data_IF_435020713515
#
_entry.id   IF_435020713515
#
_cell.length_a   1.000
_cell.length_b   1.000
_cell.length_c   1.000
_cell.angle_alpha   90.00
_cell.angle_beta   90.00
_cell.angle_gamma   90.00
#
_symmetry.space_group_name_H-M   'P 1'
#
loop_
_entity.id
_entity.type
_entity.pdbx_description
1 polymer ?
#
# COMPACT_ATOMS: atom_id res chain seq x y z
N UNK A 1 -16.28 -24.59 -7.10
CA UNK A 1 -17.16 -24.23 -8.54
C UNK A 1 -16.69 -24.92 -9.61
N UNK A 2 -17.58 -25.58 -10.44
CA UNK A 2 -17.00 -25.91 -11.59
C UNK A 2 -17.31 -25.07 -13.10
N UNK A 3 -16.58 -25.41 -13.78
CA UNK A 3 -16.70 -23.85 -14.64
C UNK A 3 -17.51 -24.09 -15.91
N UNK A 4 -18.65 -23.90 -15.89
CA UNK A 4 -19.59 -23.97 -17.10
C UNK A 4 -20.13 -22.91 -18.32
N UNK A 5 -18.35 -22.33 -18.37
CA UNK A 5 -18.51 -21.72 -19.34
C UNK A 5 -17.92 -22.38 -20.92
N UNK A 6 -17.76 -23.59 -21.10
CA UNK A 6 -17.88 -24.23 -22.07
C UNK A 6 -19.50 -24.34 -22.41
N UNK A 7 -20.02 -25.03 -21.76
CA UNK A 7 -21.34 -25.59 -22.30
C UNK A 7 -22.22 -24.16 -22.33
N UNK A 8 -22.07 -23.31 -21.62
CA UNK A 8 -22.89 -21.62 -22.24
C UNK A 8 -22.33 -21.43 -23.34
N UNK A 9 -20.85 -21.58 -24.09
CA UNK A 9 -20.48 -21.21 -24.98
C UNK A 9 -20.97 -22.20 -25.89
N UNK A 10 -21.41 -23.34 -26.09
CA UNK A 10 -22.16 -24.17 -26.58
C UNK A 10 -23.48 -23.79 -27.06
N UNK A 11 -24.69 -23.23 -26.32
CA UNK A 11 -25.55 -22.78 -26.30
C UNK A 11 -25.55 -21.67 -27.15
N UNK A 12 -24.55 -20.52 -26.66
CA UNK A 12 -24.35 -19.06 -27.61
C UNK A 12 -24.00 -19.32 -28.92
N UNK A 13 -23.21 -20.13 -29.38
CA UNK A 13 -23.05 -20.60 -30.89
C UNK A 13 -24.61 -21.26 -31.24
N UNK A 14 -25.23 -22.12 -30.87
CA UNK A 14 -26.46 -22.45 -30.96
C UNK A 14 -27.10 -21.52 -31.11
N UNK A 15 -27.61 -20.23 -30.88
CA UNK A 15 -28.02 -18.97 -31.12
C UNK A 15 -27.45 -17.95 -32.21
N UNK A 16 -26.19 -17.94 -32.98
CA UNK A 16 -25.43 -17.34 -33.04
C UNK A 16 -24.77 -16.41 -32.67
N UNK A 17 -24.87 -16.41 -31.53
CA UNK A 17 -24.68 -15.04 -30.28
C UNK A 17 -22.93 -15.41 -30.28
N UNK A 18 -22.18 -14.37 -29.83
CA UNK A 18 -21.04 -14.05 -29.78
C UNK A 18 -20.51 -15.07 -28.37
N UNK A 19 -19.40 -15.99 -28.36
CA UNK A 19 -18.53 -16.35 -27.06
C UNK A 19 -18.52 -15.56 -26.44
N UNK A 20 -18.81 -15.69 -25.14
CA UNK A 20 -18.68 -15.43 -23.35
C UNK A 20 -17.05 -14.58 -23.47
N UNK A 21 -15.92 -15.58 -24.16
CA UNK A 21 -14.67 -14.93 -23.85
C UNK A 21 -14.23 -14.24 -25.41
N UNK A 22 -14.14 -13.10 -24.90
CA UNK A 22 -13.90 -11.82 -26.03
C UNK A 22 -11.97 -12.48 -26.04
N UNK A 23 -11.49 -12.75 -26.91
CA UNK A 23 -9.77 -12.60 -27.05
C UNK A 23 -9.27 -11.71 -26.48
N UNK A 24 -9.88 -10.47 -27.01
CA UNK A 24 -9.39 -9.14 -26.63
C UNK A 24 -9.08 -8.90 -25.14
N UNK A 25 -9.86 -9.22 -24.40
CA UNK A 25 -9.26 -9.29 -22.73
C UNK A 25 -7.79 -10.11 -22.42
N UNK A 26 -7.34 -10.69 -23.11
CA UNK A 26 -6.19 -11.70 -22.91
C UNK A 26 -5.11 -10.75 -22.53
N UNK A 27 -4.23 -10.80 -21.89
CA UNK A 27 -2.79 -9.81 -21.33
C UNK A 27 -1.84 -8.90 -22.56
N UNK A 28 -1.93 -9.70 -23.34
CA UNK A 28 -1.62 -9.50 -24.86
C UNK A 28 -2.21 -8.06 -25.85
N UNK A 29 -3.27 -8.29 -25.32
CA UNK A 29 -4.56 -7.05 -25.90
C UNK A 29 -5.08 -6.03 -25.13
N UNK A 30 -4.86 -6.07 -23.26
CA UNK A 30 -4.29 -5.38 -22.60
C UNK A 30 -3.82 -4.13 -22.87
N UNK A 31 -4.18 -3.03 -22.86
CA UNK A 31 -3.54 -1.81 -22.49
C UNK A 31 -2.29 -1.49 -22.04
N UNK A 32 -1.44 -1.12 -21.93
CA UNK A 32 -0.24 -1.06 -21.47
C UNK A 32 -0.03 -0.29 -20.00
N UNK A 33 -1.00 0.15 -19.68
CA UNK A 33 -1.04 0.79 -18.20
C UNK A 33 -1.41 -0.45 -17.35
N UNK A 34 -2.33 -1.38 -18.03
CA UNK A 34 -2.93 -2.77 -17.04
C UNK A 34 -1.56 -3.76 -16.88
N UNK A 35 -1.17 -3.70 -18.06
CA UNK A 35 -0.04 -4.44 -18.38
C UNK A 35 0.98 -3.90 -17.32
N UNK A 36 1.79 -2.67 -16.94
CA UNK A 36 2.48 -2.05 -16.06
C UNK A 36 1.65 -2.98 -14.60
N UNK A 37 0.30 -2.13 -14.58
CA UNK A 37 0.03 -2.24 -12.80
C UNK A 37 0.37 -4.12 -13.33
N UNK A 38 -0.18 -4.88 -13.57
CA UNK A 38 -0.39 -6.12 -13.78
C UNK A 38 1.73 -6.89 -13.24
N UNK A 39 2.13 -6.05 -13.60
CA UNK A 39 4.37 -6.38 -13.28
C UNK A 39 4.57 -5.95 -12.21
N UNK A 40 4.01 -4.27 -11.52
CA UNK A 40 4.17 -4.07 -10.50
C UNK A 40 3.14 -4.85 -9.46
N UNK A 41 2.17 -5.29 -9.40
CA UNK A 41 1.32 -6.37 -9.03
C UNK A 41 2.17 -7.97 -8.47
N UNK A 42 2.91 -8.17 -9.38
CA UNK A 42 3.78 -9.71 -9.28
C UNK A 42 4.76 -9.35 -8.25
N UNK A 43 5.36 -8.05 -8.50
CA UNK A 43 6.64 -7.98 -7.68
C UNK A 43 5.96 -7.20 -6.48
N UNK A 44 4.92 -6.51 -6.35
CA UNK A 44 4.63 -6.49 -4.84
C UNK A 44 3.95 -7.76 -4.45
N UNK A 45 3.58 -8.85 -4.56
CA UNK A 45 3.09 -10.20 -4.45
C UNK A 45 4.94 -10.95 -3.99
N UNK A 46 5.27 -11.14 -4.65
CA UNK A 46 6.72 -11.65 -4.83
C UNK A 46 7.90 -11.14 -3.48
N UNK A 47 7.40 -9.29 -3.53
CA UNK A 47 7.96 -9.00 -2.24
C UNK A 47 7.63 -8.98 -1.05
N UNK A 48 6.37 -9.05 -0.38
CA UNK A 48 5.60 -9.63 0.19
C UNK A 48 5.23 -11.41 0.81
N UNK A 49 5.41 -12.06 -0.21
CA UNK A 49 5.82 -13.45 -0.08
C UNK A 49 7.05 -13.80 0.92
N UNK A 50 8.15 -13.07 -0.37
CA UNK A 50 9.85 -12.89 0.12
C UNK A 50 9.79 -12.37 1.57
N UNK A 51 9.40 -11.31 2.09
CA UNK A 51 8.98 -10.91 3.73
C UNK A 51 8.33 -11.53 4.47
N UNK A 52 7.74 -12.60 4.22
CA UNK A 52 6.88 -13.43 5.07
C UNK A 52 7.91 -14.91 5.27
N UNK A 53 8.14 -15.37 4.57
CA UNK A 53 9.00 -16.47 4.26
C UNK A 53 10.67 -15.94 5.52
N UNK A 54 11.76 -14.69 5.29
CA UNK A 54 12.46 -14.47 5.62
C UNK A 54 12.05 -13.80 7.27
N UNK A 55 10.95 -13.47 7.63
CA UNK A 55 10.54 -12.85 9.07
C UNK A 55 10.45 -13.71 9.60
N UNK A 56 10.72 -14.91 9.81
CA UNK A 56 11.00 -16.44 10.65
C UNK A 56 12.60 -15.98 11.54
N UNK A 57 13.11 -15.92 9.99
CA UNK A 57 14.80 -16.41 10.18
C UNK A 57 15.31 -14.78 10.44
N UNK A 58 15.03 -13.86 10.36
CA UNK A 58 15.16 -12.12 10.12
C UNK A 58 15.34 -12.20 12.30
N UNK A 59 13.80 -12.24 12.63
CA UNK A 59 13.72 -12.36 14.09
C UNK A 59 14.16 -13.23 14.69
N UNK A 60 15.09 -14.44 14.74
CA UNK A 60 15.36 -15.34 15.27
C UNK A 60 17.04 -15.12 15.57
N UNK A 61 17.35 -14.22 16.76
CA UNK A 61 18.49 -14.16 17.13
C UNK A 61 19.47 -15.19 18.24
N UNK A 62 18.46 -15.57 18.46
CA UNK A 62 18.88 -17.38 19.05
C UNK A 62 19.82 -18.66 18.09
N UNK A 63 20.79 -18.33 18.14
CA UNK A 63 21.79 -20.07 17.74
C UNK A 63 21.05 -21.29 17.69
N UNK A 64 20.07 -21.69 17.10
CA UNK A 64 19.59 -23.26 18.06
C UNK A 64 20.67 -23.76 18.78
N UNK A 65 19.86 -24.01 20.03
CA UNK A 65 20.99 -25.07 20.69
C UNK A 65 21.54 -26.40 19.75
N UNK A 66 22.67 -27.00 20.16
CA UNK A 66 23.30 -27.88 19.29
C UNK A 66 22.38 -29.03 19.70
N UNK A 67 21.35 -29.33 19.44
CA UNK A 67 20.62 -30.77 19.82
C UNK A 67 20.91 -32.08 18.53
N UNK A 68 21.96 -32.98 18.81
CA UNK A 68 22.43 -34.04 18.30
C UNK A 68 21.18 -34.94 18.22
N UNK A 69 20.37 -34.93 17.48
CA UNK A 69 19.37 -35.97 17.28
C UNK A 69 18.54 -35.84 15.76
N UNK A 70 19.19 -36.84 15.33
CA UNK A 70 19.02 -37.19 13.77
C UNK A 70 17.68 -37.41 13.53
N UNK A 71 16.66 -37.19 13.22
CA UNK A 71 15.21 -36.94 12.73
C UNK A 71 14.61 -36.08 11.94
N UNK A 72 14.38 -36.29 10.87
CA UNK A 72 13.22 -35.92 9.67
C UNK A 72 13.59 -34.68 9.16
N UNK A 73 13.43 -34.38 7.46
CA UNK A 73 13.81 -33.36 6.65
C UNK A 73 12.73 -32.41 7.09
N UNK A 74 13.11 -31.70 8.02
CA UNK A 74 12.84 -30.31 8.62
C UNK A 74 13.76 -29.21 7.90
N UNK A 75 12.88 -28.48 7.23
CA UNK A 75 13.75 -27.30 6.07
C UNK A 75 14.79 -26.54 7.28
N UNK A 76 16.23 -26.82 6.79
CA UNK A 76 17.48 -26.16 7.54
C UNK A 76 16.89 -24.91 8.16
N UNK A 77 16.70 -24.10 9.69
CA UNK A 77 16.58 -23.09 9.71
C UNK A 77 17.67 -21.99 9.05
N UNK A 78 18.04 -21.80 8.04
CA UNK A 78 19.02 -21.14 7.64
C UNK A 78 18.66 -19.55 8.52
N UNK A 79 19.60 -19.25 10.01
CA UNK A 79 20.22 -18.37 10.47
C UNK A 79 20.67 -17.20 9.71
N UNK A 80 20.35 -15.98 9.69
CA UNK A 80 20.95 -14.82 9.16
C UNK A 80 21.24 -14.38 9.99
N UNK A 81 22.72 -14.02 9.09
CA UNK A 81 23.85 -13.02 10.22
C UNK A 81 23.43 -11.90 9.76
N UNK A 82 24.22 -10.85 11.19
CA UNK A 82 23.41 -9.18 11.41
C UNK A 82 23.69 -8.57 10.02
N UNK A 83 24.92 -8.87 9.49
CA UNK A 83 25.20 -8.04 8.19
C UNK A 83 24.56 -8.76 6.92
N UNK A 84 23.64 -10.03 7.03
CA UNK A 84 23.21 -10.46 6.16
C UNK A 84 21.11 -9.88 6.55
N UNK A 85 20.91 -9.64 7.34
CA UNK A 85 20.20 -8.61 7.61
C UNK A 85 19.97 -7.45 7.33
N UNK A 86 20.99 -6.75 7.37
CA UNK A 86 21.36 -5.14 7.33
C UNK A 86 21.14 -5.16 5.45
N UNK A 87 21.66 -6.37 4.85
CA UNK A 87 21.39 -6.26 3.42
C UNK A 87 20.29 -6.38 2.45
N UNK A 88 19.32 -7.45 3.59
CA UNK A 88 17.91 -7.30 3.69
C UNK A 88 16.95 -6.43 3.55
N UNK A 89 17.45 -5.51 4.71
CA UNK A 89 16.92 -4.59 4.84
C UNK A 89 16.92 -3.40 3.86
N UNK A 90 18.48 -3.14 3.78
CA UNK A 90 18.76 -2.24 2.41
C UNK A 90 18.18 -2.82 0.93
N UNK A 91 18.03 -3.92 0.48
CA UNK A 91 17.20 -4.50 -0.35
C UNK A 91 15.77 -4.27 -0.52
N UNK A 92 15.27 -4.66 0.86
CA UNK A 92 13.86 -4.41 0.33
C UNK A 92 13.66 -3.07 0.37
N UNK A 93 14.04 -2.29 1.33
CA UNK A 93 13.89 -0.09 0.71
C UNK A 93 14.27 -0.11 -0.27
N UNK A 94 15.31 -0.30 -1.16
CA UNK A 94 15.24 -0.45 -2.76
C UNK A 94 14.27 -0.21 -3.10
N UNK A 95 14.03 -1.97 -2.96
CA UNK A 95 12.78 -2.87 -4.01
C UNK A 95 11.43 -1.73 -3.95
N UNK A 96 11.03 -1.00 -2.15
CA UNK A 96 9.85 0.05 -1.93
C UNK A 96 10.11 0.95 -2.32
N UNK A 97 11.03 1.20 -2.86
CA UNK A 97 10.78 3.10 -3.43
C UNK A 97 10.96 2.66 -5.03
N UNK A 98 11.24 2.16 -5.26
CA UNK A 98 11.48 1.38 -6.93
C UNK A 98 10.18 1.09 -7.09
N UNK A 99 9.40 0.51 -6.36
CA UNK A 99 7.82 0.44 -6.55
C UNK A 99 6.98 1.59 -6.30
N UNK A 100 7.46 2.33 -5.42
CA UNK A 100 6.62 3.21 -5.47
C UNK A 100 7.17 4.61 -6.48
N UNK A 101 7.82 4.12 -6.86
CA UNK A 101 8.04 5.30 -8.00
C UNK A 101 7.96 5.04 -9.64
N UNK A 102 7.55 3.26 -9.52
CA UNK A 102 6.58 2.80 -10.67
C UNK A 102 5.52 3.56 -11.02
N UNK A 103 4.48 3.10 -9.32
CA UNK A 103 3.37 3.55 -9.29
C UNK A 103 2.96 4.97 -9.43
N UNK A 104 4.12 5.62 -9.27
CA UNK A 104 3.58 7.38 -9.55
C UNK A 104 4.27 7.44 -10.19
N UNK A 105 5.11 7.13 -11.45
CA UNK A 105 5.33 7.24 -12.64
C UNK A 105 3.69 6.88 -13.92
N UNK A 106 3.79 6.01 -13.44
CA UNK A 106 2.60 5.11 -14.13
C UNK A 106 0.97 6.01 -13.68
N UNK A 107 0.83 6.81 -12.29
CA UNK A 107 -0.24 7.90 -12.29
C UNK A 107 -0.03 8.67 -12.89
N UNK A 108 1.24 9.24 -12.82
CA UNK A 108 1.17 10.67 -13.49
C UNK A 108 1.17 10.56 -15.37
N UNK A 109 1.59 9.53 -15.78
CA UNK A 109 1.34 9.37 -16.98
C UNK A 109 0.06 8.99 -17.60
N UNK A 110 -0.91 8.28 -16.62
CA UNK A 110 -2.36 8.35 -16.44
C UNK A 110 -2.96 9.63 -16.58
N UNK A 111 -2.58 10.20 -15.54
CA UNK A 111 -2.93 11.93 -15.47
C UNK A 111 -2.97 13.18 -16.88
N UNK A 112 -1.81 12.61 -17.60
CA UNK A 112 -1.31 13.05 -18.45
C UNK A 112 -2.42 12.82 -19.68
N UNK A 113 -2.78 11.31 -20.00
CA UNK A 113 -3.40 11.29 -20.86
C UNK A 113 -4.95 11.69 -20.70
N UNK A 114 -5.56 11.69 -19.39
CA UNK A 114 -6.78 12.07 -19.00
C UNK A 114 -6.95 13.18 -19.09
N UNK A 115 -5.71 14.42 -18.90
CA UNK A 115 -6.07 15.51 -19.17
C UNK A 115 -5.55 15.89 -20.35
N UNK A 116 -5.25 15.38 -21.46
CA UNK A 116 -5.23 15.34 -23.03
C UNK A 116 -6.02 14.94 -23.63
N UNK A 117 -6.98 13.62 -23.49
CA UNK A 117 -8.28 13.43 -23.91
C UNK A 117 -9.22 14.25 -23.29
N UNK A 118 -9.27 15.01 -22.30
CA UNK A 118 -10.43 15.89 -21.80
C UNK A 118 -9.97 16.98 -23.25
N UNK A 119 -8.98 17.47 -23.11
CA UNK A 119 -8.41 18.80 -24.00
C UNK A 119 -9.29 18.50 -25.42
N UNK A 120 -9.06 17.33 -26.03
CA UNK A 120 -9.52 16.55 -27.27
C UNK A 120 -10.60 16.87 -27.03
N UNK A 121 -11.71 15.94 -25.98
CA UNK A 121 -12.90 16.48 -26.26
C UNK A 121 -13.71 17.91 -26.32
N UNK A 122 -12.96 18.95 -25.87
CA UNK A 122 -13.12 19.95 -25.31
C UNK A 122 -13.24 20.61 -26.54
N UNK A 123 -11.94 20.43 -27.12
CA UNK A 123 -11.30 20.94 -28.87
C UNK A 123 -12.67 20.38 -30.04
N UNK A 124 -12.72 18.96 -29.79
CA UNK A 124 -13.87 18.30 -30.59
C UNK A 124 -15.07 19.04 -30.93
N UNK A 125 -15.99 19.48 -29.14
CA UNK A 125 -16.73 19.78 -29.59
C UNK A 125 -17.35 21.49 -29.51
N UNK A 126 -15.99 22.37 -29.01
CA UNK A 126 -15.46 23.82 -29.16
C UNK A 126 -15.67 24.14 -30.67
N UNK A 127 -15.23 23.69 -31.64
CA UNK A 127 -14.97 23.91 -33.25
C UNK A 127 -16.25 23.21 -33.73
N UNK A 128 -17.10 22.65 -33.21
CA UNK A 128 -18.74 21.79 -33.38
C UNK A 128 -19.78 22.95 -33.41
N UNK A 129 -19.36 23.71 -32.28
CA UNK A 129 -20.42 24.77 -31.97
C UNK A 129 -20.16 26.05 -32.07
N UNK A 130 -18.77 26.04 -32.26
CA UNK A 130 -17.90 27.74 -32.52
C UNK A 130 -18.44 28.13 -33.77
N UNK A 131 -19.12 27.54 -34.82
CA UNK A 131 -19.27 28.15 -36.55
C UNK A 131 -20.89 28.73 -36.46
N UNK A 132 -21.49 28.15 -35.77
CA UNK A 132 -23.12 28.56 -36.01
C UNK A 132 -24.10 28.05 -35.04
N UNK A 133 -23.64 27.15 -33.87
CA UNK A 133 -24.68 26.69 -32.92
C UNK A 133 -25.04 27.40 -31.51
N UNK A 134 -24.15 27.94 -31.53
CA UNK A 134 -24.40 29.07 -29.68
C UNK A 134 -25.57 29.70 -29.87
N UNK A 135 -25.53 30.51 -31.14
CA UNK A 135 -26.99 31.75 -31.65
C UNK A 135 -28.21 31.29 -31.89
N UNK A 136 -28.23 30.28 -32.39
CA UNK A 136 -29.67 29.64 -32.82
C UNK A 136 -30.60 28.56 -31.67
N UNK A 137 -29.72 28.72 -30.55
CA UNK A 137 -30.59 27.70 -29.39
C UNK A 137 -31.12 28.32 -28.22
N UNK A 138 -30.96 29.70 -28.54
CA UNK A 138 -31.59 30.96 -27.73
C UNK A 138 -31.43 30.13 -25.82
N UNK A 139 -30.09 30.69 -26.11
CA UNK A 139 -29.75 31.87 -24.37
C UNK A 139 -29.78 30.91 -23.15
N UNK A 140 -29.81 29.86 -23.10
CA UNK A 140 -30.14 28.84 -21.57
C UNK A 140 -28.93 28.45 -21.68
N UNK A 141 -28.55 28.24 -20.52
CA UNK A 141 -27.25 27.32 -19.75
C UNK A 141 -27.97 25.59 -20.00
N UNK A 142 -26.37 25.55 -20.58
CA UNK A 142 -25.77 23.89 -20.46
C UNK A 142 -26.77 22.80 -21.31
N UNK A 143 -26.73 22.40 -22.43
CA UNK A 143 -26.99 20.87 -23.37
C UNK A 143 -25.76 21.12 -23.92
N UNK A 144 -24.70 20.62 -23.22
CA UNK A 144 -23.92 19.40 -23.52
C UNK A 144 -23.84 18.15 -24.53
N UNK A 145 -23.53 18.19 -25.83
CA UNK A 145 -23.75 17.40 -27.06
C UNK A 145 -24.35 15.82 -26.08
N UNK A 146 -24.89 14.93 -26.60
CA UNK A 146 -25.40 13.95 -25.91
C UNK A 146 -24.38 12.78 -26.01
N UNK A 147 -23.76 13.44 -27.49
CA UNK A 147 -22.61 12.40 -27.77
C UNK A 147 -21.05 13.16 -26.93
N UNK A 148 -20.72 14.14 -26.82
CA UNK A 148 -20.19 15.04 -26.03
C UNK A 148 -20.06 14.04 -24.46
N UNK A 149 -21.29 14.41 -23.76
CA UNK A 149 -21.61 13.42 -22.54
C UNK A 149 -21.27 11.91 -22.46
N UNK A 150 -21.63 11.12 -23.31
CA UNK A 150 -21.82 10.08 -23.51
C UNK A 150 -19.89 9.46 -23.80
N UNK A 151 -19.44 10.24 -24.39
CA UNK A 151 -17.57 10.76 -24.81
C UNK A 151 -17.29 10.86 -22.97
N UNK A 152 -17.24 11.64 -22.35
CA UNK A 152 -17.11 12.28 -21.61
C UNK A 152 -17.25 11.48 -20.41
N UNK A 153 -18.55 10.78 -20.00
CA UNK A 153 -18.93 9.54 -19.33
C UNK A 153 -18.06 8.27 -19.78
N UNK A 154 -17.44 7.86 -20.52
CA UNK A 154 -16.48 6.79 -20.93
C UNK A 154 -15.03 7.21 -20.17
N UNK A 155 -15.02 8.07 -21.00
CA UNK A 155 -13.68 8.80 -20.19
C UNK A 155 -13.68 8.86 -18.63
N UNK A 156 -14.78 9.28 -17.97
CA UNK A 156 -14.36 9.46 -16.50
C UNK A 156 -14.29 7.74 -16.23
N UNK A 157 -15.32 7.17 -16.82
CA UNK A 157 -15.48 5.74 -16.06
C UNK A 157 -14.00 5.04 -16.40
N UNK A 158 -13.34 4.76 -17.03
CA UNK A 158 -12.04 4.56 -17.29
C UNK A 158 -11.14 4.86 -16.63
N UNK A 159 -11.10 6.12 -16.36
CA UNK A 159 -9.72 7.03 -15.11
C UNK A 159 -10.58 6.21 -13.77
N UNK A 160 -11.81 6.51 -13.51
CA UNK A 160 -12.18 5.49 -12.14
C UNK A 160 -11.56 4.61 -12.02
N UNK A 161 -11.76 3.52 -13.12
CA UNK A 161 -11.64 2.12 -13.07
C UNK A 161 -9.31 2.35 -12.80
N UNK A 162 -8.85 2.77 -13.29
CA UNK A 162 -7.29 3.47 -13.32
C UNK A 162 -7.13 3.71 -11.85
N UNK A 163 -7.70 4.52 -11.63
CA UNK A 163 -7.56 5.53 -10.11
C UNK A 163 -7.55 4.34 -9.03
N UNK A 164 -9.25 2.88 -9.09
CA UNK A 164 -8.92 2.11 -8.05
C UNK A 164 -7.82 1.06 -8.31
N UNK A 165 -7.27 0.96 -9.73
CA UNK A 165 -5.81 -0.04 -9.67
C UNK A 165 -4.91 1.04 -9.17
N UNK A 166 -4.67 2.03 -9.33
CA UNK A 166 -3.33 2.69 -8.63
C UNK A 166 -4.17 2.68 -7.24
N UNK A 167 -4.82 2.92 -6.49
CA UNK A 167 -5.10 3.27 -5.22
C UNK A 167 -5.25 1.79 -4.42
N UNK A 168 -5.30 0.25 -5.41
CA UNK A 168 -5.01 -1.02 -4.80
C UNK A 168 -3.74 -1.08 -4.59
N UNK A 169 -2.97 -0.97 -5.55
CA UNK A 169 -1.60 -1.05 -5.67
C UNK A 169 -0.66 -0.25 -4.47
N UNK A 170 -1.31 0.89 -4.51
CA UNK A 170 -0.37 1.92 -3.39
C UNK A 170 -0.86 1.09 -1.67
N UNK A 171 -2.35 0.71 -1.45
CA UNK A 171 -2.60 -0.04 -0.63
C UNK A 171 -1.96 -1.23 0.00
N UNK A 172 -1.70 -2.08 -1.47
CA UNK A 172 -0.72 -3.14 -1.20
C UNK A 172 0.55 -2.97 -1.08
N UNK A 173 0.87 -1.94 -1.73
CA UNK A 173 2.54 -1.62 -1.22
C UNK A 173 2.29 -0.83 0.47
N UNK A 174 1.45 -0.40 0.65
CA UNK A 174 1.11 0.04 1.96
C UNK A 174 1.33 -0.79 3.69
N UNK A 175 0.27 -2.17 3.00
CA UNK A 175 0.76 -2.98 3.64
C UNK A 175 2.30 -4.06 3.68
N UNK A 176 2.96 -3.98 2.72
CA UNK A 176 4.22 -4.76 2.27
C UNK A 176 5.25 -3.65 3.25
N UNK A 177 5.13 -2.31 2.94
CA UNK A 177 5.76 -1.55 4.12
C UNK A 177 5.39 -1.42 5.42
N UNK A 178 4.46 -1.77 6.28
CA UNK A 178 4.21 -2.23 7.31
C UNK A 178 4.43 -3.58 8.34
N UNK A 179 4.49 -4.29 7.15
CA UNK A 179 4.97 -5.62 7.51
C UNK A 179 6.86 -5.56 7.47
N UNK A 180 7.59 -5.11 6.76
CA UNK A 180 9.11 -4.20 6.99
C UNK A 180 9.24 -3.60 8.30
N UNK A 181 8.44 -2.51 8.56
CA UNK A 181 8.11 -1.42 9.29
C UNK A 181 8.52 -2.36 11.09
N UNK A 182 7.46 -3.00 11.24
CA UNK A 182 7.23 -4.51 12.07
C UNK A 182 8.13 -5.23 12.28
N UNK A 183 9.40 -5.39 11.52
CA UNK A 183 9.80 -6.52 11.45
C UNK A 183 11.33 -5.59 11.97
N UNK A 184 11.71 -4.67 11.40
CA UNK A 184 12.96 -3.44 11.75
C UNK A 184 12.48 -3.30 13.26
N UNK A 185 11.27 -2.80 13.59
CA UNK A 185 10.57 -2.66 14.90
C UNK A 185 11.39 -3.24 16.54
N UNK A 186 10.87 -4.80 15.63
CA UNK A 186 11.08 -5.88 16.56
C UNK A 186 12.44 -5.83 16.96
N UNK A 187 13.20 -5.54 15.57
CA UNK A 187 14.86 -5.83 15.74
C UNK A 187 15.61 -4.68 16.35
N UNK A 188 15.35 -3.94 16.51
CA UNK A 188 15.92 -2.69 17.22
C UNK A 188 15.33 -2.99 18.61
N UNK A 189 14.24 -2.94 19.16
CA UNK A 189 13.58 -3.49 20.15
C UNK A 189 14.80 -4.38 21.28
N UNK A 190 14.64 -5.46 20.30
CA UNK A 190 15.19 -6.47 20.83
C UNK A 190 17.07 -6.47 20.88
N UNK A 191 17.41 -5.45 20.32
CA UNK A 191 19.00 -4.86 19.94
C UNK A 191 19.21 -4.32 21.11
N UNK A 192 18.37 -3.36 21.54
CA UNK A 192 17.71 -2.25 22.57
C UNK A 192 17.97 -3.20 23.85
N UNK A 193 16.85 -3.95 24.34
CA UNK A 193 16.97 -5.07 25.46
C UNK A 193 18.31 -5.72 25.43
N UNK A 194 18.41 -6.11 24.66
CA UNK A 194 20.08 -7.10 24.65
C UNK A 194 21.30 -6.33 25.47
N UNK A 195 21.43 -5.40 24.48
CA UNK A 195 22.30 -4.27 25.19
C UNK A 195 22.00 -3.89 26.86
N UNK A 196 21.19 -3.33 26.79
CA UNK A 196 20.64 -3.04 28.43
C UNK A 196 20.49 -4.26 29.54
N UNK A 197 20.98 -5.35 28.97
CA UNK A 197 20.39 -6.85 29.03
C UNK A 197 22.35 -7.14 29.31
N UNK A 198 23.15 -6.97 28.55
CA UNK A 198 24.55 -7.13 28.64
C UNK A 198 25.13 -6.22 29.58
N UNK A 199 24.58 -5.25 29.91
CA UNK A 199 25.17 -3.99 30.58
C UNK A 199 24.47 -4.43 32.15
N UNK A 200 23.54 -4.70 32.21
CA UNK A 200 22.68 -5.71 33.94
C UNK A 200 23.78 -6.47 33.96
N UNK A 201 24.26 -7.26 33.18
CA UNK A 201 24.63 -8.69 33.34
C UNK A 201 26.47 -8.05 33.82
N UNK A 202 26.96 -7.23 32.76
CA UNK A 202 28.21 -7.10 33.55
C UNK A 202 28.32 -6.38 34.61
N UNK A 203 27.22 -5.54 34.95
CA UNK A 203 27.24 -5.02 36.20
C UNK A 203 27.04 -5.87 37.25
N UNK A 204 26.17 -7.22 36.94
CA UNK A 204 25.85 -8.43 37.84
C UNK A 204 27.23 -9.12 38.39
N UNK A 205 28.37 -9.24 36.88
CA UNK A 205 30.04 -9.94 37.24
C UNK A 205 30.86 -8.79 37.28
N UNK A 206 31.19 -7.76 37.81
CA UNK A 206 31.50 -7.07 38.78
C UNK A 206 31.70 -7.80 40.31
N UNK A 207 32.47 -7.63 40.73
CA UNK A 207 32.73 -7.70 42.02
C UNK A 207 32.32 -6.71 42.81
N UNK A 208 31.39 -7.25 43.75
CA UNK A 208 30.95 -6.28 44.58
C UNK A 208 32.18 -5.24 44.99
N UNK A 209 32.61 -4.39 44.66
CA UNK A 209 33.86 -3.18 45.38
C UNK A 209 33.29 -2.25 46.03
N UNK A 210 32.28 -2.95 46.96
CA UNK A 210 31.36 -1.20 47.44
C UNK A 210 30.95 -1.70 49.05
N UNK A 211 32.01 -2.11 49.85
CA UNK A 211 31.56 -1.72 51.43
C UNK A 211 32.91 -0.87 51.90
N UNK A 212 32.29 0.36 50.94
CA UNK A 212 33.32 1.48 51.32
C UNK A 212 32.06 2.69 51.15
N UNK A 213 31.92 2.97 52.52
CA UNK A 213 30.98 4.33 53.06
C UNK A 213 29.66 4.36 52.68
N UNK A 214 28.91 4.44 53.42
CA UNK A 214 27.51 5.02 54.07
C UNK A 214 27.39 4.23 55.40
N UNK A 215 27.52 4.82 56.30
CA UNK A 215 26.31 4.71 57.69
C UNK A 215 24.90 5.19 57.53
N UNK A 216 23.76 4.40 58.27
CA UNK A 216 22.96 4.66 57.96
C UNK A 216 21.53 3.39 57.07
N UNK A 217 21.14 2.50 56.87
CA UNK A 217 19.83 2.12 57.20
C UNK A 217 19.52 0.44 57.79
N UNK A 218 19.13 0.79 59.26
CA UNK A 218 17.70 0.13 59.63
C UNK A 218 18.15 -1.39 59.66
N UNK A 219 18.12 -1.90 60.44
CA UNK A 219 18.04 -3.15 60.95
C UNK A 219 16.53 -3.28 60.98
N UNK A 220 15.79 -4.16 60.19
CA UNK A 220 15.02 -4.59 60.46
C UNK A 220 15.19 -6.84 61.08
N UNK A 221 15.08 -6.73 61.88
CA UNK A 221 15.15 -7.74 63.27
C UNK A 221 13.98 -8.82 62.97
N UNK A 222 14.36 -10.07 62.74
CA UNK A 222 13.87 -11.51 62.89
C UNK A 222 14.28 -12.55 63.15
N UNK A 223 14.18 -13.17 64.78
CA UNK A 223 15.02 -14.21 65.61
C UNK A 223 14.80 -15.50 64.94
N UNK A 224 15.65 -16.28 64.73
CA UNK A 224 15.40 -17.71 64.60
C UNK A 224 17.29 -18.23 65.61
N UNK A 225 16.99 -18.79 66.64
CA UNK A 225 18.11 -19.00 67.19
C UNK A 225 18.49 -20.61 66.82
N UNK A 226 19.99 -21.02 66.57
CA UNK A 226 20.72 -22.36 66.99
C UNK A 226 22.20 -22.63 67.26
N UNK A 227 22.56 -21.90 68.82
CA UNK A 227 23.47 -22.60 69.57
C UNK A 227 24.72 -23.46 68.88
N UNK A 228 25.93 -22.33 68.91
CA UNK A 228 27.55 -22.33 69.00
C UNK A 228 27.81 -23.73 68.76
N UNK A 229 28.89 -23.39 67.81
CA UNK A 229 30.65 -24.16 68.60
C UNK A 229 31.98 -23.45 68.05
N UNK A 230 32.20 -22.53 68.93
CA UNK A 230 33.47 -21.59 68.83
C UNK A 230 34.59 -22.53 68.55
N UNK A 231 35.19 -22.58 67.42
CA UNK A 231 36.77 -22.99 67.79
C UNK A 231 37.30 -21.87 67.15
N UNK A 232 38.42 -21.48 67.81
CA UNK A 232 39.33 -20.45 67.75
C UNK A 232 40.87 -21.33 66.65
N UNK A 233 41.15 -20.50 65.92
CA UNK A 233 42.17 -20.14 65.02
C UNK A 233 41.99 -19.06 64.40
N UNK A 234 42.97 -18.53 64.43
CA UNK A 234 43.64 -17.05 63.85
C UNK A 234 43.60 -17.10 62.90
N UNK A 235 43.15 -15.07 62.85
CA UNK A 235 43.48 -14.53 61.88
C UNK A 235 42.54 -14.33 60.13
N UNK A 236 42.36 -13.24 60.18
CA UNK A 236 41.77 -13.27 58.21
C UNK A 236 43.03 -12.99 57.96
N UNK A 237 43.94 -13.74 57.25
CA UNK A 237 44.56 -13.13 55.97
C UNK A 237 44.04 -12.63 55.30
N UNK A 238 43.48 -11.55 55.19
CA UNK A 238 43.36 -10.54 53.65
C UNK A 238 44.77 -10.91 52.74
N UNK A 239 43.89 -12.22 52.06
CA UNK A 239 44.57 -12.48 50.71
C UNK A 239 44.09 -11.21 50.06
N UNK A 240 45.02 -9.85 50.48
CA UNK A 240 45.08 -8.81 48.89
C UNK A 240 45.26 -10.09 47.92
N UNK A 241 44.32 -10.10 47.22
CA UNK A 241 43.98 -10.61 45.99
C UNK A 241 44.93 -9.59 45.43
N UNK A 242 45.79 -8.79 45.07
CA UNK A 242 46.45 -8.03 44.27
C UNK A 242 46.10 -8.30 42.97
N UNK A 243 45.41 -8.29 42.00
CA UNK A 243 45.18 -8.88 40.62
C UNK A 243 46.27 -8.91 40.25
N UNK A 244 46.85 -10.48 39.86
CA UNK A 244 47.98 -10.44 39.18
C UNK A 244 48.78 -9.40 37.57
N UNK A 245 49.52 -8.39 37.78
CA UNK A 245 49.59 -7.58 36.64
C UNK A 245 48.94 -8.20 35.09
N UNK A 246 49.49 -9.49 35.12
CA UNK A 246 48.62 -9.97 34.10
C UNK A 246 46.98 -9.72 33.96
N UNK A 247 46.52 -10.31 35.09
CA UNK A 247 45.07 -9.85 35.14
C UNK A 247 44.41 -8.46 34.82
N UNK A 248 45.03 -7.54 35.45
CA UNK A 248 44.87 -6.34 35.51
C UNK A 248 44.86 -5.75 33.66
N UNK A 249 45.53 -6.46 33.22
CA UNK A 249 46.06 -6.37 31.49
C UNK A 249 45.01 -6.88 31.00
N UNK A 250 44.58 -7.95 31.74
CA UNK A 250 43.51 -8.58 30.80
C UNK A 250 42.39 -7.97 30.95
N UNK A 251 41.87 -7.44 32.65
CA UNK A 251 40.89 -6.80 32.36
C UNK A 251 40.48 -5.43 32.17
N UNK A 252 41.71 -4.61 31.94
CA UNK A 252 42.15 -3.40 30.85
C UNK A 252 41.40 -3.75 28.93
N UNK A 253 41.69 -4.71 29.11
CA UNK A 253 41.70 -5.26 27.22
C UNK A 253 40.17 -5.83 26.92
N UNK A 254 39.77 -6.60 28.39
CA UNK A 254 38.33 -6.65 28.28
C UNK A 254 37.37 -5.38 28.31
N UNK A 255 37.83 -4.51 29.05
CA UNK A 255 36.98 -3.28 29.20
C UNK A 255 36.96 -2.30 28.02
N UNK A 256 38.19 -2.23 26.84
CA UNK A 256 38.43 -1.94 25.97
C UNK A 256 37.91 -2.53 24.91
N UNK A 257 37.79 -3.80 24.92
CA UNK A 257 36.86 -4.41 24.06
C UNK A 257 35.35 -4.32 23.95
N UNK A 258 34.94 -4.63 25.36
CA UNK A 258 33.37 -3.94 25.91
C UNK A 258 32.98 -2.74 25.12
N UNK A 259 34.18 -1.78 25.53
CA UNK A 259 33.64 -0.34 24.93
C UNK A 259 33.81 -0.44 23.58
N UNK A 260 34.39 -0.70 22.55
CA UNK A 260 33.96 -0.90 21.44
C UNK A 260 33.12 -1.49 21.17
N UNK A 261 32.61 -2.75 21.58
CA UNK A 261 31.59 -3.99 21.00
C UNK A 261 30.38 -2.79 21.22
N UNK A 262 29.97 -1.89 22.58
CA UNK A 262 29.15 -1.14 22.43
C UNK A 262 29.11 0.01 21.93
N UNK A 263 29.93 0.89 21.40
CA UNK A 263 29.90 1.20 20.32
C UNK A 263 29.46 0.98 18.96
N UNK A 264 30.16 0.05 18.62
CA UNK A 264 29.79 -0.90 17.09
C UNK A 264 28.25 -0.66 17.46
N UNK A 265 27.66 -1.43 18.45
CA UNK A 265 26.48 -1.61 18.60
C UNK A 265 25.38 -0.45 18.90
N UNK A 266 25.93 0.85 19.38
CA UNK A 266 24.96 1.93 19.24
C UNK A 266 24.75 2.83 17.82
N UNK A 267 26.25 2.65 16.97
CA UNK A 267 25.73 3.09 15.69
C UNK A 267 25.10 1.71 15.05
N UNK A 268 25.41 0.78 15.19
CA UNK A 268 24.00 -0.02 14.06
C UNK A 268 22.55 -0.18 14.80
N UNK A 269 22.27 -0.11 16.07
CA UNK A 269 20.98 0.99 16.24
C UNK A 269 20.17 2.16 15.77
N UNK A 270 21.70 3.42 16.29
CA UNK A 270 21.20 4.28 15.31
C UNK A 270 20.88 4.02 13.84
N UNK A 271 21.73 3.71 13.26
CA UNK A 271 21.52 3.37 11.74
C UNK A 271 20.31 2.88 11.43
N UNK A 272 20.16 1.64 12.25
CA UNK A 272 18.27 0.84 11.90
C UNK A 272 17.58 2.00 12.42
N UNK A 273 17.34 2.73 13.40
CA UNK A 273 16.38 3.79 13.71
C UNK A 273 16.33 4.91 12.29
N UNK A 274 17.43 5.26 11.87
CA UNK A 274 17.49 6.07 11.04
C UNK A 274 16.42 5.72 10.00
N UNK A 275 16.87 4.64 9.80
CA UNK A 275 16.45 4.09 8.15
C UNK A 275 14.99 3.35 8.80
N UNK A 276 14.04 3.69 9.69
CA UNK A 276 13.36 3.17 10.76
C UNK A 276 12.26 4.60 10.17
N UNK A 277 12.75 5.68 10.62
CA UNK A 277 12.35 7.06 10.70
C UNK A 277 12.21 7.14 8.99
N UNK A 278 13.21 7.21 8.07
CA UNK A 278 12.40 6.64 6.92
C UNK A 278 11.39 6.48 6.05
N UNK A 279 11.75 5.16 6.88
CA UNK A 279 10.80 4.06 6.29
C UNK A 279 9.07 4.67 6.56
N UNK A 280 8.75 4.69 7.87
CA UNK A 280 7.73 4.77 8.42
C UNK A 280 7.29 6.95 7.53
N UNK A 281 8.09 7.62 7.53
CA UNK A 281 7.92 8.92 6.82
C UNK A 281 7.34 8.36 5.10
N UNK A 282 8.16 7.33 4.14
CA UNK A 282 7.48 6.73 3.32
C UNK A 282 6.42 6.20 3.43
N UNK A 283 5.78 5.55 4.37
CA UNK A 283 4.64 4.90 4.87
C UNK A 283 3.38 5.86 5.08
N UNK A 284 4.23 7.22 5.68
CA UNK A 284 3.05 7.91 6.13
C UNK A 284 2.45 8.83 4.70
N UNK A 285 3.60 9.15 4.43
CA UNK A 285 3.49 9.60 2.71
C UNK A 285 2.46 8.87 1.86
N UNK A 286 2.68 7.56 2.06
CA UNK A 286 1.61 6.29 1.05
C UNK A 286 0.48 6.10 1.72
N UNK A 287 0.35 6.28 2.83
CA UNK A 287 -0.73 6.64 3.59
C UNK A 287 -2.07 7.56 3.30
N UNK A 288 -1.21 8.86 3.89
CA UNK A 288 -2.09 10.11 3.01
C UNK A 288 -2.67 10.35 1.53
N UNK A 289 -1.60 9.56 0.97
CA UNK A 289 -1.51 9.41 -0.55
C UNK A 289 -2.73 8.20 -0.81
N UNK A 290 -3.06 7.57 -0.17
CA UNK A 290 -4.33 5.94 -0.56
C UNK A 290 -5.37 7.06 -0.07
N UNK A 291 -5.70 7.87 1.21
CA UNK A 291 -6.50 8.34 1.71
C UNK A 291 -6.74 9.31 1.21
N UNK A 292 -6.17 10.51 0.24
CA UNK A 292 -6.68 11.33 -0.53
C UNK A 292 -6.80 10.53 -1.89
N UNK A 293 -6.65 9.71 -2.37
CA UNK A 293 -6.91 9.14 -3.29
C UNK A 293 -8.85 8.33 -3.44
N UNK A 294 -8.24 8.10 -1.84
CA UNK A 294 -10.22 7.45 -1.94
C UNK A 294 -11.33 8.27 -1.94
N UNK A 295 -10.95 9.76 -1.17
CA UNK A 295 -11.86 10.50 -1.43
C UNK A 295 -12.34 11.27 -3.10
N UNK A 296 -10.93 11.06 -3.61
CA UNK A 296 -10.98 11.44 -5.42
C UNK A 296 -12.00 10.52 -6.21
N UNK A 297 -11.74 9.14 -5.88
CA UNK A 297 -12.49 8.38 -6.28
C UNK A 297 -13.55 8.20 -5.80
N UNK A 298 -14.04 8.81 -4.43
CA UNK A 298 -15.65 8.78 -3.97
C UNK A 298 -16.35 9.91 -5.10
N UNK A 299 -15.42 11.05 -4.88
CA UNK A 299 -16.22 12.32 -5.80
C UNK A 299 -15.95 11.99 -7.29
N UNK A 300 -14.92 10.97 -8.07
CA UNK A 300 -15.55 10.81 -8.91
C UNK A 300 -16.98 9.82 -9.47
N UNK A 301 -16.98 8.45 -8.25
CA UNK A 301 -18.22 8.18 -8.59
C UNK A 301 -19.61 8.45 -8.47
N UNK A 302 -19.06 9.67 -7.68
CA UNK A 302 -20.86 10.44 -7.34
C UNK A 302 -20.75 11.03 -8.96
N UNK A 303 -19.87 11.54 -9.85
CA UNK A 303 -20.00 12.25 -10.80
C UNK A 303 -20.10 11.61 -11.70
N UNK A 304 -19.81 10.01 -12.02
CA UNK A 304 -20.33 8.94 -12.68
C UNK A 304 -21.38 8.57 -12.70
N UNK A 305 -22.08 8.66 -11.62
CA UNK A 305 -23.61 8.48 -11.07
C UNK A 305 -24.57 9.68 -11.73
N UNK A 306 -24.25 10.57 -11.76
CA UNK A 306 -24.80 11.84 -12.10
C UNK A 306 -24.73 11.72 -13.54
N UNK A 307 -23.66 11.77 -14.06
CA UNK A 307 -23.46 11.49 -15.44
C UNK A 307 -24.18 10.30 -16.29
N UNK A 308 -24.61 9.61 -15.72
CA UNK A 308 -24.97 7.98 -15.72
C UNK A 308 -26.70 8.26 -15.99
N UNK A 309 -26.90 9.39 -14.86
CA UNK A 309 -28.61 9.62 -14.59
C UNK A 309 -28.95 10.53 -15.98
N UNK A 310 -27.90 11.72 -16.10
CA UNK A 310 -28.12 12.90 -16.78
C UNK A 310 -27.94 12.22 -18.61
N UNK A 311 -27.15 11.08 -18.74
CA UNK A 311 -27.44 10.53 -20.00
C UNK A 311 -28.07 9.31 -20.49
N UNK A 312 -28.68 9.08 -19.36
CA UNK A 312 -30.07 8.23 -19.96
C UNK A 312 -31.05 8.97 -19.90
N UNK A 313 -31.63 10.05 -19.02
CA UNK A 313 -32.67 10.90 -19.31
C UNK A 313 -32.53 11.32 -20.37
N UNK A 314 -31.44 12.04 -21.18
CA UNK A 314 -31.50 12.41 -21.95
C UNK A 314 -31.52 11.70 -23.26
N UNK A 315 -31.43 10.17 -23.21
CA UNK A 315 -31.67 9.54 -23.90
C UNK A 315 -33.17 9.44 -24.13
N UNK A 316 -33.86 9.29 -23.11
CA UNK A 316 -35.11 9.28 -22.81
C UNK A 316 -35.82 10.30 -23.41
N UNK A 317 -35.47 10.94 -23.46
CA UNK A 317 -36.11 12.69 -23.58
C UNK A 317 -35.59 12.75 -25.55
N UNK A 318 -34.67 12.19 -26.03
CA UNK A 318 -34.60 11.71 -27.15
C UNK A 318 -35.49 10.92 -27.78
N UNK A 319 -35.40 9.88 -26.79
CA UNK A 319 -36.51 8.89 -27.70
C UNK A 319 -38.17 9.65 -27.84
N UNK A 320 -38.58 10.00 -26.34
CA UNK A 320 -39.95 10.89 -26.63
C UNK A 320 -39.93 11.84 -27.47
N UNK A 321 -38.69 12.75 -27.92
CA UNK A 321 -38.50 13.47 -28.53
C UNK A 321 -39.11 12.74 -30.67
N UNK A 322 -38.52 11.96 -30.76
CA UNK A 322 -38.67 10.99 -32.20
C UNK A 322 -39.98 10.01 -32.36
N UNK A 323 -40.75 9.92 -31.08
CA UNK A 323 -41.97 9.76 -30.75
C UNK A 323 -42.76 10.46 -30.93
N UNK A 324 -42.97 12.07 -30.66
CA UNK A 324 -43.18 12.79 -31.38
C UNK A 324 -43.47 12.86 -32.70
N UNK A 325 -44.70 11.97 -33.10
CA UNK A 325 -44.96 12.11 -34.30
C UNK A 325 -45.36 13.48 -34.92
N UNK A 326 -44.31 13.80 -35.41
CA UNK A 326 -44.64 15.48 -36.34
C UNK A 326 -45.67 16.46 -36.24
N UNK A 327 -45.90 16.75 -35.17
CA UNK A 327 -47.33 17.79 -34.84
C UNK A 327 -47.45 19.08 -35.39
N UNK A 328 -46.05 19.29 -36.66
CA UNK A 328 -45.77 20.54 -37.19
C UNK A 328 -46.39 19.83 -38.88
N UNK A 329 -46.61 18.49 -39.22
CA UNK A 329 -47.17 18.07 -40.36
C UNK A 329 -48.42 17.90 -40.23
N UNK A 330 -49.05 17.35 -39.05
CA UNK A 330 -50.60 17.70 -38.96
C UNK A 330 -51.16 18.91 -38.40
N UNK A 331 -50.88 20.00 -38.28
CA UNK A 331 -50.71 21.38 -38.43
C UNK A 331 -50.73 21.73 -39.73
N UNK A 332 -49.98 21.17 -40.51
CA UNK A 332 -49.44 21.89 -41.99
C UNK A 332 -50.83 21.36 -43.16
N UNK A 333 -51.20 20.07 -42.77
CA UNK A 333 -52.02 19.30 -43.32
C UNK A 333 -53.73 19.26 -43.13
N UNK A 334 -53.49 19.82 -41.67
CA UNK A 334 -54.71 20.75 -41.12
C UNK A 334 -55.05 21.99 -41.61
N UNK A 335 -54.29 22.92 -42.31
CA UNK A 335 -54.62 23.93 -42.42
C UNK A 335 -54.31 24.16 -43.85
N UNK A 336 -53.82 23.24 -44.48
CA UNK A 336 -54.10 22.87 -45.94
C UNK A 336 -55.39 22.27 -46.67
N UNK A 337 -56.18 21.35 -45.66
CA UNK A 337 -57.43 20.86 -45.04
C UNK A 337 -58.62 21.99 -45.18
N UNK A 338 -58.41 22.57 -44.48
CA UNK A 338 -59.38 24.19 -43.82
C UNK A 338 -59.20 24.68 -45.39
N UNK A 339 -58.11 25.17 -45.72
CA UNK A 339 -58.09 25.82 -47.32
C UNK A 339 -58.65 25.53 -48.18
N UNK A 340 -58.47 24.29 -48.53
CA UNK A 340 -59.30 23.58 -49.79
C UNK A 340 -60.63 23.77 -49.70
N UNK A 341 -61.00 23.38 -48.21
CA UNK A 341 -62.57 22.92 -47.81
C UNK A 341 -62.95 23.99 -48.14
N UNK A 342 -62.60 25.47 -47.39
CA UNK A 342 -62.98 26.97 -47.62
C UNK A 342 -62.84 27.43 -49.56
N UNK A 343 -62.60 26.52 -49.99
CA UNK A 343 -62.65 27.30 -51.79
C UNK A 343 -63.61 26.28 -52.15
N UNK A 344 -63.55 24.74 -51.92
CA UNK A 344 -64.66 24.06 -52.22
C UNK A 344 -65.91 24.49 -51.86
N UNK A 345 -66.74 25.09 -50.63
CA UNK A 345 -67.94 25.83 -50.07
C UNK A 345 -67.76 26.86 -50.69
N UNK A 346 -66.68 27.86 -51.09
CA UNK A 346 -66.90 29.04 -51.72
C UNK A 346 -67.83 28.90 -53.26
N UNK A 347 -67.73 27.49 -53.80
CA UNK A 347 -67.41 27.41 -55.52
C UNK A 347 -69.15 26.78 -55.31
N UNK A 348 -69.22 26.17 -54.47
CA UNK A 348 -71.01 25.36 -54.17
C UNK A 348 -71.80 26.17 -53.77
N UNK A 349 -71.68 27.17 -53.03
CA UNK A 349 -72.67 28.63 -52.57
C UNK A 349 -72.24 29.47 -53.83
#
# INVERSE_FOLDING_TARGET
MTDITPEFNKLLMGLNAPPTVDPSLTLQNIDEFLKEAYRINSHIASLNSYLKDIRQSYLSTTAPPARRTHTSKTKQRRHLTDRQREEIDAETKKLLRELNFNIRSMDEAEGIRYTTETLIIQNKYARALGRFGNWAAGGGEQSKSLEQQLEEAKLNAIKMHRDNVTWYLRQKLSECGKLQASMMEIRIMREVEKNKSNLAKSRAMMPDLGNLGDSSSVKFTSNGDAHLEAQSHPQPQTSDSQLSSEQLQMLAEENHDMVKHYQSTLDQVKTAEKSLIEISELQTRLLNSVASQAEQIEILAEQSYQTTENVGGGNKELKRATERKNTAKYVFYASCGLSAFLILWDLVI
#
